data_IF_115980814086
#
_entry.id   IF_115980814086
#
_cell.length_a   1.000
_cell.length_b   1.000
_cell.length_c   1.000
_cell.angle_alpha   90.00
_cell.angle_beta   90.00
_cell.angle_gamma   90.00
#
_symmetry.space_group_name_H-M   'P 1'
#
loop_
_entity.id
_entity.type
_entity.pdbx_description
1 polymer ?
#
# COMPACT_ATOMS: atom_id res chain seq x y z
N UNK A 1 7.53 -3.61 -3.15
CA UNK A 1 6.75 -3.27 -1.91
C UNK A 1 6.90 -4.89 -1.16
N UNK A 2 6.80 -4.68 -0.01
CA UNK A 2 6.81 -5.41 1.04
C UNK A 2 5.73 -5.19 2.02
N UNK A 3 5.08 -5.88 2.53
CA UNK A 3 4.23 -5.60 3.73
C UNK A 3 3.67 -6.78 4.88
N UNK A 4 4.13 -6.53 6.55
CA UNK A 4 4.68 -7.75 7.46
C UNK A 4 3.38 -6.99 8.31
N UNK A 5 2.78 -8.03 9.18
CA UNK A 5 1.31 -7.76 9.51
C UNK A 5 1.32 -9.28 10.43
N UNK A 6 0.44 -9.39 11.54
CA UNK A 6 0.25 -10.48 12.64
C UNK A 6 -0.83 -11.14 12.17
N UNK A 7 -1.39 -12.54 11.58
CA UNK A 7 -2.69 -12.86 11.79
C UNK A 7 -3.23 -13.75 12.89
N UNK A 8 -3.92 -14.38 12.97
CA UNK A 8 -4.96 -15.12 13.83
C UNK A 8 -4.23 -16.81 13.41
N UNK A 9 -3.58 -16.83 12.22
CA UNK A 9 -3.00 -18.19 12.09
C UNK A 9 -1.39 -17.97 12.28
N UNK A 10 -0.50 -17.15 12.95
CA UNK A 10 0.53 -17.03 12.48
C UNK A 10 0.95 -16.58 14.24
N UNK A 11 0.03 -16.76 14.79
CA UNK A 11 0.11 -17.02 16.59
C UNK A 11 0.43 -18.02 17.25
N UNK A 12 0.68 -18.73 18.32
CA UNK A 12 0.96 -20.12 19.19
C UNK A 12 -0.67 -20.83 19.12
N UNK A 13 -0.33 -21.84 18.64
CA UNK A 13 -1.44 -22.76 18.36
C UNK A 13 -2.53 -23.07 19.86
N UNK A 14 -4.15 -22.96 19.85
CA UNK A 14 -4.61 -23.30 20.65
C UNK A 14 -5.68 -22.47 21.17
N UNK A 15 -5.82 -21.04 20.51
CA UNK A 15 -6.61 -20.07 20.19
C UNK A 15 -6.39 -19.09 19.43
N UNK A 16 -5.24 -19.00 18.90
CA UNK A 16 -4.74 -18.17 17.18
C UNK A 16 -4.61 -16.55 18.26
N UNK A 17 -4.28 -16.24 19.69
CA UNK A 17 -4.36 -15.08 20.09
C UNK A 17 -2.73 -15.09 20.06
N UNK A 18 -2.31 -13.34 19.37
CA UNK A 18 -1.07 -13.27 20.04
C UNK A 18 -0.72 -13.37 21.46
N UNK A 19 0.15 -13.58 22.00
CA UNK A 19 0.81 -12.92 23.34
C UNK A 19 1.49 -11.35 22.57
N UNK A 20 1.18 -11.09 24.14
CA UNK A 20 1.23 -9.16 24.32
C UNK A 20 2.90 -8.62 23.53
N UNK A 21 3.77 -9.77 24.76
CA UNK A 21 5.34 -9.80 24.48
C UNK A 21 5.85 -10.11 22.72
N UNK A 22 4.68 -10.33 22.36
CA UNK A 22 5.46 -11.08 20.65
C UNK A 22 4.10 -10.35 19.69
N UNK A 23 3.47 -9.09 20.22
CA UNK A 23 2.67 -8.44 19.46
C UNK A 23 3.57 -7.18 18.55
N UNK A 24 2.87 -7.09 17.29
CA UNK A 24 3.94 -5.95 16.78
C UNK A 24 2.94 -5.38 15.36
N UNK A 25 3.32 -3.79 15.23
CA UNK A 25 2.27 -3.18 14.27
C UNK A 25 2.87 -3.90 12.84
N UNK A 26 1.67 -3.78 12.29
CA UNK A 26 1.81 -4.07 10.96
C UNK A 26 3.15 -2.94 9.96
N UNK A 27 3.68 -2.83 9.21
CA UNK A 27 4.41 -2.34 8.18
C UNK A 27 4.06 -2.90 6.81
N UNK A 28 4.36 -1.62 6.40
CA UNK A 28 4.66 -1.40 4.73
C UNK A 28 5.86 -0.91 4.60
N UNK A 29 6.52 -1.20 3.19
CA UNK A 29 8.10 -0.78 2.61
C UNK A 29 7.58 -0.87 1.26
N UNK A 30 8.07 0.26 0.19
CA UNK A 30 7.62 0.16 -1.07
C UNK A 30 9.03 1.44 -1.56
N UNK A 31 9.15 1.40 -3.10
CA UNK A 31 9.76 2.58 -3.61
C UNK A 31 8.79 3.35 -4.64
N UNK A 32 8.81 4.69 -4.83
CA UNK A 32 7.96 5.09 -5.76
C UNK A 32 9.33 5.33 -6.84
N UNK A 33 8.93 5.03 -7.68
CA UNK A 33 9.81 5.65 -8.83
C UNK A 33 8.68 6.86 -9.94
N UNK A 34 9.68 7.78 -10.01
CA UNK A 34 8.89 8.90 -10.52
C UNK A 34 10.19 9.33 -11.91
N UNK A 35 10.09 10.38 -13.07
CA UNK A 35 10.54 11.05 -13.85
C UNK A 35 12.25 11.55 -13.08
N UNK A 36 12.90 10.80 -12.99
CA UNK A 36 14.38 11.55 -12.62
C UNK A 36 14.60 11.42 -11.31
N UNK A 37 13.60 10.71 -10.11
CA UNK A 37 13.70 10.93 -8.90
C UNK A 37 12.96 9.38 -8.06
N UNK A 38 13.85 8.71 -6.92
CA UNK A 38 12.86 7.39 -6.41
C UNK A 38 12.81 8.31 -4.90
N UNK A 39 11.65 8.02 -4.39
CA UNK A 39 10.81 7.90 -2.93
C UNK A 39 10.61 6.84 -2.53
N UNK A 40 11.10 6.54 -1.17
CA UNK A 40 11.23 5.40 -0.27
C UNK A 40 9.94 5.45 0.54
N UNK A 41 8.94 4.84 0.51
CA UNK A 41 8.23 5.08 1.87
C UNK A 41 7.59 3.49 2.58
N UNK A 42 7.84 4.25 3.63
CA UNK A 42 7.81 3.20 5.20
C UNK A 42 7.07 3.85 5.73
N UNK A 43 5.55 2.81 6.25
CA UNK A 43 5.50 3.22 7.75
C UNK A 43 4.89 1.98 8.50
N UNK A 44 4.68 2.37 9.56
CA UNK A 44 3.91 1.39 10.86
C UNK A 44 2.74 1.64 11.13
N UNK A 45 1.58 0.89 11.77
CA UNK A 45 0.63 1.14 12.03
C UNK A 45 0.13 -0.01 12.68
N UNK A 46 -1.49 0.34 13.51
CA UNK A 46 -2.02 -0.76 14.14
C UNK A 46 -2.06 -1.75 13.60
N UNK A 47 -1.86 -3.05 14.05
CA UNK A 47 -2.61 -4.42 13.41
C UNK A 47 -3.88 -4.44 13.13
N UNK A 48 -4.64 -4.89 11.85
CA UNK A 48 -6.06 -5.03 11.76
C UNK A 48 -6.25 -3.77 11.53
N UNK A 49 -5.95 -2.44 10.74
CA UNK A 49 -6.22 -1.36 10.12
C UNK A 49 -5.44 -0.88 9.14
N UNK A 50 -5.19 0.75 8.65
CA UNK A 50 -4.57 0.76 7.53
C UNK A 50 -4.34 2.58 8.23
N UNK A 51 -3.39 2.94 7.36
CA UNK A 51 -2.64 3.99 7.48
C UNK A 51 -3.32 5.31 6.99
N UNK A 52 -4.47 5.48 7.21
CA UNK A 52 -5.37 6.48 6.39
C UNK A 52 -5.35 7.89 6.16
N UNK A 53 -3.91 8.13 7.06
CA UNK A 53 -3.56 9.20 7.03
C UNK A 53 -2.29 8.89 6.65
N UNK A 54 -1.63 10.40 5.52
CA UNK A 54 -0.44 10.85 4.86
C UNK A 54 0.88 10.37 5.45
N UNK A 55 1.20 9.18 5.50
CA UNK A 55 2.69 8.81 5.56
C UNK A 55 3.78 9.82 4.62
N UNK A 56 4.82 10.31 5.17
CA UNK A 56 5.58 10.91 4.44
C UNK A 56 6.97 9.52 3.80
N UNK A 57 7.28 9.95 2.68
CA UNK A 57 8.31 9.06 1.86
C UNK A 57 9.51 9.89 1.99
N UNK A 58 10.90 8.85 2.28
CA UNK A 58 11.87 9.35 2.25
C UNK A 58 12.50 9.59 1.00
N UNK A 59 14.45 10.01 0.80
CA UNK A 59 14.92 9.79 -0.26
C UNK A 59 14.91 11.12 -0.86
N UNK A 60 14.70 10.95 -2.57
CA UNK A 60 14.88 11.87 -3.60
C UNK A 60 13.84 12.33 -4.03
N UNK A 61 12.91 12.17 -3.55
CA UNK A 61 11.01 12.63 -3.77
C UNK A 61 10.98 13.02 -3.05
N UNK A 62 11.18 14.54 -2.40
CA UNK A 62 10.51 15.18 -1.57
C UNK A 62 9.14 15.80 -2.12
N UNK A 63 8.49 15.83 -0.55
CA UNK A 63 7.49 15.97 -0.54
C UNK A 63 6.10 14.77 -1.53
N UNK A 64 6.60 13.94 -1.11
CA UNK A 64 5.92 12.16 -1.62
C UNK A 64 5.20 12.13 -0.37
N UNK A 65 4.07 11.42 -0.59
CA UNK A 65 3.88 11.13 0.67
C UNK A 65 2.89 9.88 0.31
N UNK A 66 2.26 9.24 1.19
CA UNK A 66 1.22 7.96 0.71
C UNK A 66 -0.02 7.83 1.71
N UNK A 67 -0.67 6.98 1.47
CA UNK A 67 -2.16 6.70 2.37
C UNK A 67 -2.18 5.41 2.09
N UNK A 68 -3.44 4.42 2.79
CA UNK A 68 -3.95 3.08 2.34
C UNK A 68 -5.27 3.47 2.78
N UNK A 69 -6.32 2.93 1.39
CA UNK A 69 -7.62 3.52 1.99
C UNK A 69 -8.27 1.81 1.61
N UNK A 70 -9.29 1.56 2.35
CA UNK A 70 -10.23 0.21 2.18
C UNK A 70 -10.59 0.01 0.60
N UNK A 71 -10.21 -1.65 -0.05
CA UNK A 71 -10.90 -1.46 -1.11
C UNK A 71 -11.54 -2.53 -0.99
N UNK A 72 -12.94 -1.56 -1.11
CA UNK A 72 -14.15 -2.70 -0.79
C UNK A 72 -14.85 -3.26 -2.18
N UNK A 73 -14.26 -3.64 -3.09
CA UNK A 73 -14.97 -4.18 -4.38
C UNK A 73 -14.32 -5.88 -4.25
N UNK A 74 -13.39 -6.26 -3.39
CA UNK A 74 -13.54 -7.97 -2.77
C UNK A 74 -14.51 -8.21 -1.66
N UNK A 75 -14.29 -9.36 -1.46
CA UNK A 75 -15.42 -10.18 -0.18
C UNK A 75 -14.39 -9.99 0.88
N UNK A 76 -15.12 -9.95 1.98
CA UNK A 76 -14.45 -9.43 3.71
C UNK A 76 -13.59 -10.59 3.55
N UNK A 77 -12.21 -9.62 3.50
CA UNK A 77 -11.06 -9.79 3.56
C UNK A 77 -10.31 -8.65 4.41
N UNK A 78 -9.36 -9.01 4.81
CA UNK A 78 -8.31 -8.19 5.63
C UNK A 78 -7.72 -6.87 4.98
N UNK A 79 -7.97 -5.80 5.72
CA UNK A 79 -7.32 -4.56 5.48
C UNK A 79 -6.27 -4.53 4.74
N UNK A 80 -5.12 -5.01 5.63
CA UNK A 80 -3.86 -4.70 5.12
C UNK A 80 -3.66 -5.80 4.07
N UNK A 81 -4.58 -7.09 3.65
CA UNK A 81 -4.59 -7.75 2.30
C UNK A 81 -5.10 -7.48 1.01
N UNK A 82 -6.02 -6.00 1.21
CA UNK A 82 -7.02 -5.67 0.32
C UNK A 82 -7.00 -4.09 0.50
N UNK A 83 -6.73 -2.85 -0.52
CA UNK A 83 -6.18 -1.85 0.12
C UNK A 83 -6.16 -0.67 -1.59
N UNK A 84 -6.83 0.37 -1.56
CA UNK A 84 -6.22 0.93 -2.37
C UNK A 84 -4.92 1.85 -2.24
N UNK A 85 -3.73 1.71 -2.63
CA UNK A 85 -2.21 2.94 -2.57
C UNK A 85 -2.69 3.66 -3.22
N UNK A 86 -2.74 4.90 -2.14
CA UNK A 86 -2.93 6.03 -2.52
C UNK A 86 -1.20 7.31 -2.83
N UNK A 87 -1.03 7.48 -3.53
CA UNK A 87 0.46 8.47 -3.26
C UNK A 87 0.58 9.35 -4.24
N UNK A 88 1.03 10.45 -3.12
CA UNK A 88 0.56 12.24 -3.83
C UNK A 88 1.67 12.52 -3.91
N UNK A 89 2.17 13.92 -4.23
CA UNK A 89 2.99 14.60 -4.48
C UNK A 89 2.61 16.19 -4.40
N UNK A 90 3.22 16.64 -3.49
CA UNK A 90 2.74 17.90 -3.33
C UNK A 90 4.01 18.90 -3.73
N UNK A 91 4.10 20.19 -4.54
CA UNK A 91 4.94 20.86 -4.87
C UNK A 91 4.64 22.64 -4.59
N UNK A 92 5.31 22.94 -3.88
CA UNK A 92 5.30 24.75 -3.99
C UNK A 92 6.28 25.09 -5.42
N UNK A 93 5.51 26.37 -5.63
CA UNK A 93 6.29 26.78 -6.35
C UNK A 93 7.01 28.23 -5.71
N UNK A 94 7.82 28.98 -6.42
CA UNK A 94 8.64 29.84 -5.61
C UNK A 94 7.76 30.97 -5.45
N UNK A 95 6.32 30.95 -6.03
CA UNK A 95 5.13 32.09 -6.05
C UNK A 95 3.84 31.52 -4.86
N UNK A 96 4.27 30.54 -4.08
CA UNK A 96 3.48 30.15 -2.93
C UNK A 96 2.40 29.63 -3.76
N UNK A 97 2.03 28.96 -4.72
CA UNK A 97 1.09 28.32 -5.41
C UNK A 97 1.33 26.47 -5.23
N UNK A 98 0.43 25.53 -4.89
CA UNK A 98 0.30 24.24 -4.51
C UNK A 98 -0.20 23.27 -5.58
N UNK A 99 0.65 22.57 -6.18
CA UNK A 99 0.04 21.58 -7.08
C UNK A 99 0.20 20.34 -6.21
N UNK A 100 -0.52 19.86 -6.99
CA UNK A 100 -1.01 18.94 -6.17
C UNK A 100 -1.14 17.13 -7.30
N UNK A 101 -0.27 16.13 -7.46
CA UNK A 101 0.21 15.32 -8.14
C UNK A 101 -0.14 14.02 -7.07
N UNK A 102 -1.07 13.45 -7.75
CA UNK A 102 -1.51 12.30 -7.41
C UNK A 102 -2.19 10.59 -8.14
N UNK A 103 -1.52 9.99 -7.46
CA UNK A 103 -2.52 8.30 -8.38
C UNK A 103 -3.04 6.98 -7.10
N UNK A 104 -3.11 6.53 -7.97
CA UNK A 104 -3.64 5.19 -7.24
C UNK A 104 -4.38 3.77 -7.85
N UNK A 105 -3.67 3.14 -7.02
CA UNK A 105 -3.74 1.40 -7.51
C UNK A 105 -4.97 0.53 -6.49
N UNK A 106 -5.66 -0.23 -6.49
CA UNK A 106 -6.08 -0.89 -6.01
C UNK A 106 -5.15 -2.32 -6.19
N UNK A 107 -4.57 -2.78 -4.72
CA UNK A 107 -3.91 -3.83 -4.30
C UNK A 107 -4.76 -4.76 -3.66
N UNK A 108 -4.84 -6.01 -3.75
CA UNK A 108 -5.35 -7.36 -3.13
C UNK A 108 -4.09 -8.39 -3.34
N UNK A 109 -4.68 -9.69 -2.25
CA UNK A 109 -3.61 -10.29 -2.03
C UNK A 109 -3.95 -11.75 -2.64
N UNK A 110 -3.16 -12.90 -3.09
CA UNK A 110 -3.69 -14.21 -3.27
C UNK A 110 -5.07 -14.80 -4.48
N UNK A 111 -5.02 -13.86 -4.77
CA UNK A 111 -6.34 -13.61 -5.75
C UNK A 111 -6.01 -13.59 -7.25
N UNK A 112 -6.01 -14.34 -8.21
CA UNK A 112 -5.68 -14.46 -9.12
C UNK A 112 -6.89 -14.60 -10.56
N UNK A 113 -7.85 -14.40 -9.90
CA UNK A 113 -8.84 -14.07 -10.73
C UNK A 113 -9.20 -12.30 -10.60
N UNK A 114 -8.25 -11.50 -9.95
CA UNK A 114 -8.43 -9.94 -9.76
C UNK A 114 -7.34 -9.91 -10.56
N UNK A 115 -7.06 -8.42 -11.51
CA UNK A 115 -5.92 -7.81 -11.99
C UNK A 115 -5.40 -6.93 -10.98
N UNK A 116 -5.88 -7.20 -9.42
CA UNK A 116 -5.29 -6.15 -8.88
C UNK A 116 -4.50 -7.21 -7.85
N UNK A 117 -4.69 -8.64 -8.03
CA UNK A 117 -3.49 -9.24 -6.89
C UNK A 117 -2.09 -9.57 -7.35
N UNK A 118 -1.17 -8.57 -6.93
CA UNK A 118 -0.36 -7.93 -6.98
C UNK A 118 0.86 -8.93 -6.13
N UNK A 119 -0.28 -8.62 -4.70
CA UNK A 119 0.64 -8.99 -4.06
C UNK A 119 0.41 -10.23 -3.32
N UNK A 120 1.91 -11.35 -3.13
CA UNK A 120 1.73 -12.67 -2.60
C UNK A 120 1.95 -12.62 -0.94
N UNK A 121 1.34 -13.39 -0.53
CA UNK A 121 1.13 -13.18 1.22
C UNK A 121 1.22 -14.75 1.75
N UNK A 122 2.45 -14.97 2.11
CA UNK A 122 3.06 -16.38 3.17
C UNK A 122 2.49 -16.14 4.14
N UNK A 123 2.30 -17.43 4.85
CA UNK A 123 2.35 -17.56 6.11
C UNK A 123 3.84 -17.62 7.16
N UNK A 124 4.18 -16.98 7.75
CA UNK A 124 5.68 -17.78 8.22
C UNK A 124 5.54 -18.68 9.33
N UNK A 125 6.84 -19.01 9.81
CA UNK A 125 6.77 -19.92 11.44
C UNK A 125 5.78 -18.85 12.32
N UNK A 126 5.58 -19.32 13.70
CA UNK A 126 5.16 -19.42 14.70
C UNK A 126 5.95 -17.69 15.70
N UNK A 127 4.45 -16.68 15.60
CA UNK A 127 4.71 -15.78 15.87
C UNK A 127 5.93 -14.49 14.73
N UNK A 128 6.61 -15.07 13.57
CA UNK A 128 6.52 -14.11 12.73
C UNK A 128 5.58 -13.69 11.73
N UNK A 129 4.45 -13.69 12.13
CA UNK A 129 3.35 -13.27 11.30
C UNK A 129 3.24 -13.59 9.57
N UNK A 130 2.60 -13.01 8.85
CA UNK A 130 2.70 -13.05 7.51
C UNK A 130 3.18 -12.17 6.57
N UNK A 131 4.27 -12.48 5.92
CA UNK A 131 5.00 -11.90 5.05
C UNK A 131 4.13 -11.51 3.05
N UNK A 132 4.20 -10.30 3.18
CA UNK A 132 3.64 -10.12 1.95
C UNK A 132 4.70 -9.34 0.72
N UNK A 133 5.05 -10.07 -0.66
CA UNK A 133 5.79 -9.22 -1.55
C UNK A 133 5.19 -9.21 -2.28
N UNK A 134 5.64 -8.17 -3.56
CA UNK A 134 4.54 -7.91 -5.24
C UNK A 134 5.59 -8.53 -5.78
N UNK A 135 6.08 -9.66 -5.81
CA UNK A 135 6.25 -10.66 -6.65
C UNK A 135 6.41 -12.30 -5.80
N UNK A 136 5.73 -13.06 -6.75
CA UNK A 136 6.52 -14.94 -6.74
C UNK A 136 7.33 -15.24 -6.96
N UNK A 137 8.39 -15.66 -6.84
CA UNK A 137 9.31 -16.34 -8.08
C UNK A 137 8.74 -16.84 -9.10
N UNK A 138 9.18 -16.31 -10.06
CA UNK A 138 8.93 -16.64 -11.77
C UNK A 138 7.52 -15.88 -12.13
N UNK A 139 7.10 -14.90 -11.60
CA UNK A 139 5.87 -14.05 -12.32
C UNK A 139 6.73 -12.63 -12.90
N UNK A 140 6.08 -12.52 -14.04
CA UNK A 140 6.62 -11.35 -14.97
C UNK A 140 5.52 -10.22 -15.13
N UNK A 141 3.94 -10.39 -13.57
CA UNK A 141 3.67 -9.07 -13.46
C UNK A 141 4.81 -7.93 -13.21
N UNK A 142 4.28 -6.76 -14.21
CA UNK A 142 4.88 -5.84 -14.20
C UNK A 142 3.60 -4.78 -12.58
N UNK A 143 4.12 -4.09 -11.79
CA UNK A 143 2.60 -3.16 -11.17
C UNK A 143 2.49 -2.20 -12.53
N UNK A 144 0.45 -2.32 -12.45
CA UNK A 144 0.38 -1.14 -13.07
C UNK A 144 1.13 0.25 -13.13
N UNK A 145 1.13 1.17 -14.05
CA UNK A 145 1.66 2.10 -13.94
C UNK A 145 0.53 2.96 -13.14
N UNK A 146 1.13 3.80 -11.87
CA UNK A 146 0.48 4.34 -11.55
C UNK A 146 0.28 5.53 -12.69
N UNK A 147 -1.39 5.93 -12.63
CA UNK A 147 -1.72 7.23 -13.49
C UNK A 147 -1.64 8.28 -13.03
N UNK A 148 -0.50 9.04 -12.93
CA UNK A 148 -0.67 10.47 -11.86
C UNK A 148 -2.14 11.45 -12.25
N UNK A 149 -2.79 11.86 -11.65
CA UNK A 149 -3.63 12.50 -12.24
C UNK A 149 -3.97 14.12 -11.18
N UNK A 150 -3.71 15.36 -11.92
CA UNK A 150 -3.37 16.64 -11.47
C UNK A 150 -4.85 16.92 -11.56
N UNK A 151 -6.09 16.93 -10.27
CA UNK A 151 -6.96 17.46 -9.99
C UNK A 151 -7.29 19.06 -10.14
N UNK A 152 -8.12 19.48 -10.87
CA UNK A 152 -8.40 20.78 -10.97
C UNK A 152 -8.39 21.43 -9.48
N UNK A 153 -8.19 22.28 -8.73
CA UNK A 153 -8.55 22.88 -7.87
C UNK A 153 -9.48 23.30 -7.54
N UNK A 154 -10.76 22.73 -7.44
CA UNK A 154 -12.08 22.76 -7.02
C UNK A 154 -13.02 22.12 -7.58
N UNK A 155 -13.13 20.73 -7.89
CA UNK A 155 -14.10 20.06 -8.69
C UNK A 155 -14.52 18.41 -7.61
N UNK A 156 -15.31 18.88 -6.94
CA UNK A 156 -15.64 17.34 -6.34
C UNK A 156 -16.47 16.21 -7.65
N UNK A 157 -15.74 15.38 -8.09
CA UNK A 157 -16.23 14.85 -8.98
C UNK A 157 -15.00 13.23 -9.19
N UNK A 158 -15.64 12.15 -8.30
CA UNK A 158 -15.10 10.65 -8.75
C UNK A 158 -14.82 10.34 -10.29
N UNK A 159 -13.53 10.17 -11.10
CA UNK A 159 -13.86 9.60 -12.07
C UNK A 159 -12.47 8.67 -12.15
N UNK A 160 -13.22 7.16 -12.52
CA UNK A 160 -12.13 5.96 -12.09
C UNK A 160 -11.14 6.29 -13.08
N UNK A 161 -9.19 6.05 -12.70
CA UNK A 161 -8.63 5.99 -13.23
C UNK A 161 -8.45 4.49 -13.74
N UNK A 162 -8.28 4.24 -14.95
CA UNK A 162 -8.47 3.09 -15.54
C UNK A 162 -6.34 2.60 -15.45
N UNK A 163 -6.41 1.77 -15.15
CA UNK A 163 -5.06 0.91 -14.84
C UNK A 163 -4.51 0.59 -16.56
N UNK A 164 -4.16 1.11 -17.22
CA UNK A 164 -3.49 0.13 -18.89
C UNK A 164 -2.16 -0.69 -18.27
N UNK A 165 -3.05 -1.71 -18.93
CA UNK A 165 -1.62 -3.09 -18.46
C UNK A 165 -0.54 -2.98 -20.24
#
# INVERSE_FOLDING_TARGET
MQLHMMSRLSGLPGDGAWPSAYSFPSTIDFTVTMPGQNATCHTSFANGTLPVNPAACSGDGNGVRFRMLPYTASVSRRLETSFVLQVFRVERDGGGHQSITAGEVAITANEPALPSSYLSCLLSAPLDGVRCHLRYPGSNYKLPEIVAWNPPLGGVGAIAGQARV
#
